data_IF_326583186652
#
_entry.id   IF_326583186652
#
_cell.length_a   1.000
_cell.length_b   1.000
_cell.length_c   1.000
_cell.angle_alpha   90.00
_cell.angle_beta   90.00
_cell.angle_gamma   90.00
#
_symmetry.space_group_name_H-M   'P 1'
#
loop_
_entity.id
_entity.type
_entity.pdbx_description
1 polymer ?
#
# COMPACT_ATOMS: atom_id res chain seq x y z
N UNK A 1 -87.42 -14.99 23.67
CA UNK A 1 -86.91 -13.78 24.81
C UNK A 1 -85.55 -14.58 25.59
N UNK A 2 -84.56 -13.36 25.22
CA UNK A 2 -83.52 -13.65 25.65
C UNK A 2 -82.45 -14.11 25.15
N UNK A 3 -81.22 -14.24 24.72
CA UNK A 3 -80.36 -12.92 24.75
C UNK A 3 -79.09 -13.40 24.22
N UNK A 4 -78.51 -12.57 22.44
CA UNK A 4 -77.69 -12.80 22.41
C UNK A 4 -76.28 -12.38 22.83
N UNK A 5 -75.10 -13.47 23.07
CA UNK A 5 -73.82 -12.88 23.64
C UNK A 5 -72.95 -13.81 22.29
N UNK A 6 -71.87 -12.83 22.15
CA UNK A 6 -71.10 -13.40 20.63
C UNK A 6 -69.62 -13.68 21.12
N UNK A 7 -68.96 -14.28 20.20
CA UNK A 7 -67.83 -14.36 20.25
C UNK A 7 -66.76 -14.88 20.96
N UNK A 8 -66.08 -15.73 20.12
CA UNK A 8 -64.55 -15.60 19.32
C UNK A 8 -64.55 -17.09 18.69
N UNK A 9 -64.71 -17.10 17.15
CA UNK A 9 -63.70 -17.74 16.29
C UNK A 9 -62.38 -16.72 16.36
N UNK A 10 -61.20 -17.38 15.95
CA UNK A 10 -59.87 -16.78 15.37
C UNK A 10 -59.00 -17.82 16.00
N UNK A 11 -58.74 -18.85 15.07
CA UNK A 11 -57.86 -19.76 14.89
C UNK A 11 -57.12 -19.03 13.99
N UNK A 12 -56.06 -18.26 14.10
CA UNK A 12 -55.19 -17.35 13.29
C UNK A 12 -53.89 -18.55 12.83
N UNK A 13 -54.28 -18.86 11.78
CA UNK A 13 -53.29 -19.54 10.69
C UNK A 13 -52.09 -18.28 10.20
N UNK A 14 -51.12 -18.31 10.97
CA UNK A 14 -49.90 -17.51 10.77
C UNK A 14 -49.18 -18.33 9.74
N UNK A 15 -49.91 -17.40 8.03
CA UNK A 15 -48.73 -18.26 7.10
C UNK A 15 -47.58 -17.67 7.52
N UNK A 16 -46.13 -18.72 7.44
CA UNK A 16 -45.03 -18.80 7.90
C UNK A 16 -44.54 -17.99 6.45
N UNK A 17 -44.36 -16.70 6.83
CA UNK A 17 -43.49 -15.90 5.59
C UNK A 17 -42.06 -15.57 5.93
N UNK A 18 -41.46 -16.75 7.28
CA UNK A 18 -40.22 -17.30 7.85
C UNK A 18 -39.55 -17.30 6.18
N UNK A 19 -39.27 -18.55 5.25
CA UNK A 19 -38.65 -19.11 4.46
C UNK A 19 -38.02 -17.76 3.46
N UNK A 20 -39.12 -17.04 2.99
CA UNK A 20 -38.72 -15.64 1.67
C UNK A 20 -37.49 -14.83 2.57
N UNK A 21 -38.10 -14.26 3.74
CA UNK A 21 -36.77 -13.47 4.26
C UNK A 21 -35.07 -14.23 4.21
N UNK A 22 -35.44 -15.25 4.87
CA UNK A 22 -34.12 -15.97 5.07
C UNK A 22 -33.07 -16.24 3.80
N UNK A 23 -34.44 -16.42 2.79
CA UNK A 23 -33.34 -16.67 1.41
C UNK A 23 -33.13 -15.41 0.70
N UNK A 24 -33.66 -14.24 0.64
CA UNK A 24 -33.21 -12.78 0.50
C UNK A 24 -32.20 -12.62 0.71
N UNK A 25 -31.85 -12.65 2.14
CA UNK A 25 -30.98 -12.14 2.84
C UNK A 25 -29.39 -12.95 2.65
N UNK A 26 -29.89 -14.44 2.19
CA UNK A 26 -28.94 -15.41 2.17
C UNK A 26 -28.43 -14.75 0.30
N UNK A 27 -29.37 -14.49 -0.44
CA UNK A 27 -28.92 -13.70 -1.89
C UNK A 27 -28.33 -12.46 -1.58
N UNK A 28 -28.69 -11.85 -0.33
CA UNK A 28 -27.92 -10.76 -0.87
C UNK A 28 -26.56 -10.62 -0.23
N UNK A 29 -26.25 -11.68 0.57
CA UNK A 29 -25.34 -11.93 1.53
C UNK A 29 -24.27 -12.40 0.08
N UNK A 30 -24.64 -13.33 -0.67
CA UNK A 30 -23.82 -13.92 -1.82
C UNK A 30 -23.63 -13.26 -3.04
N UNK A 31 -24.48 -11.96 -2.65
CA UNK A 31 -24.61 -11.22 -4.08
C UNK A 31 -23.03 -9.74 -3.55
N UNK A 32 -22.94 -9.97 -2.04
CA UNK A 32 -22.24 -8.64 -1.88
C UNK A 32 -20.79 -9.72 -1.64
N UNK A 33 -20.73 -11.18 -1.31
CA UNK A 33 -19.45 -11.79 -1.77
C UNK A 33 -19.13 -11.67 -2.83
N UNK A 34 -20.05 -11.95 -3.99
CA UNK A 34 -19.65 -12.13 -5.57
C UNK A 34 -18.87 -10.75 -5.50
N UNK A 35 -19.61 -9.68 -5.18
CA UNK A 35 -19.22 -8.01 -5.68
C UNK A 35 -17.60 -7.87 -5.05
N UNK A 36 -17.45 -8.33 -4.34
CA UNK A 36 -16.50 -8.58 -3.02
C UNK A 36 -14.67 -9.22 -3.86
N UNK A 37 -15.41 -10.50 -4.30
CA UNK A 37 -14.70 -11.54 -5.41
C UNK A 37 -14.16 -10.76 -6.63
N UNK A 38 -15.22 -9.60 -7.58
CA UNK A 38 -14.92 -9.12 -8.44
C UNK A 38 -13.93 -7.97 -8.23
N UNK A 39 -14.01 -7.61 -7.45
CA UNK A 39 -13.21 -6.57 -7.11
C UNK A 39 -11.92 -6.74 -6.54
N UNK A 40 -11.21 -8.06 -6.17
CA UNK A 40 -10.23 -8.37 -6.00
C UNK A 40 -9.14 -8.87 -7.23
N UNK A 41 -10.04 -9.34 -8.36
CA UNK A 41 -9.82 -9.77 -9.97
C UNK A 41 -9.25 -8.59 -10.46
N UNK A 42 -8.84 -7.02 -10.10
CA UNK A 42 -8.41 -6.11 -10.96
C UNK A 42 -6.56 -6.24 -10.41
N UNK A 43 -6.28 -6.80 -9.79
CA UNK A 43 -5.05 -6.80 -9.35
C UNK A 43 -4.05 -7.99 -9.15
N UNK A 44 -3.26 -8.14 -10.07
CA UNK A 44 -2.41 -9.02 -9.69
C UNK A 44 -1.33 -9.19 -8.54
N UNK A 45 -0.34 -11.01 -8.51
CA UNK A 45 0.54 -10.71 -7.52
C UNK A 45 1.09 -9.80 -7.22
N UNK A 46 1.82 -9.74 -5.69
CA UNK A 46 2.56 -8.72 -5.29
C UNK A 46 4.20 -9.52 -5.78
N UNK A 47 4.31 -8.16 -6.17
CA UNK A 47 5.72 -8.21 -6.97
C UNK A 47 6.41 -7.82 -5.99
N UNK A 48 6.57 -6.90 -4.98
CA UNK A 48 7.79 -7.13 -4.09
C UNK A 48 7.90 -8.06 -3.02
N UNK A 49 9.31 -8.78 -3.21
CA UNK A 49 10.01 -9.58 -2.50
C UNK A 49 9.78 -8.97 -0.56
N UNK A 50 9.04 -9.66 0.53
CA UNK A 50 9.39 -9.86 1.80
C UNK A 50 9.14 -8.00 2.01
N UNK A 51 7.91 -7.45 0.97
CA UNK A 51 7.42 -6.35 1.64
C UNK A 51 6.60 -5.92 2.96
N UNK A 52 6.33 -6.64 3.35
CA UNK A 52 6.05 -7.23 4.83
C UNK A 52 6.35 -7.10 5.68
N UNK A 53 7.74 -7.60 5.71
CA UNK A 53 8.62 -7.81 6.59
C UNK A 53 8.72 -9.13 7.52
N UNK A 54 7.78 -9.45 7.51
CA UNK A 54 7.78 -11.05 8.16
C UNK A 54 8.50 -11.94 8.74
N UNK A 55 9.58 -12.15 7.60
CA UNK A 55 11.06 -12.47 7.29
C UNK A 55 12.06 -12.45 8.66
N UNK A 56 11.13 -10.72 9.14
CA UNK A 56 12.39 -10.30 10.66
C UNK A 56 13.42 -9.93 9.80
N UNK A 57 13.86 -9.83 8.41
CA UNK A 57 14.86 -8.65 7.76
C UNK A 57 14.58 -8.11 6.88
N UNK A 58 15.62 -8.12 5.95
CA UNK A 58 15.51 -7.02 4.81
C UNK A 58 15.68 -7.91 3.22
N UNK A 59 15.70 -9.37 3.22
CA UNK A 59 16.35 -9.76 2.01
C UNK A 59 15.65 -9.65 1.01
N UNK A 60 15.97 -9.46 0.14
CA UNK A 60 15.81 -9.05 -1.23
C UNK A 60 15.42 -7.51 -1.74
N UNK A 61 15.93 -6.34 -0.66
CA UNK A 61 15.57 -5.40 -0.62
C UNK A 61 17.61 -5.11 -0.55
N UNK A 62 18.06 -4.01 -1.31
CA UNK A 62 19.48 -3.00 -1.12
C UNK A 62 19.24 -2.00 -0.11
N UNK A 63 20.44 -1.70 0.70
CA UNK A 63 20.28 -0.85 1.44
C UNK A 63 20.81 0.43 0.43
N UNK A 64 21.00 1.77 0.99
CA UNK A 64 21.58 2.54 0.28
C UNK A 64 21.71 4.07 1.20
N UNK A 65 22.26 4.90 0.69
CA UNK A 65 23.00 6.32 2.10
C UNK A 65 23.63 7.08 1.31
N UNK A 66 23.56 8.65 1.54
CA UNK A 66 23.65 9.42 1.01
C UNK A 66 24.28 10.22 2.36
N UNK A 67 25.53 10.93 2.44
CA UNK A 67 25.92 11.80 3.62
C UNK A 67 27.02 12.88 2.95
N UNK A 68 27.40 14.16 3.55
CA UNK A 68 26.38 14.46 4.27
C UNK A 68 25.31 15.58 3.68
N UNK A 69 25.27 15.60 2.46
CA UNK A 69 24.30 16.09 1.03
C UNK A 69 25.25 15.78 -0.07
N UNK A 70 24.06 15.40 -0.45
CA UNK A 70 24.98 14.99 -2.12
C UNK A 70 26.20 14.23 -2.50
N UNK A 71 26.05 13.27 -1.31
CA UNK A 71 26.73 11.69 -1.28
C UNK A 71 26.00 11.06 -2.83
N UNK A 72 26.85 10.34 -3.32
CA UNK A 72 26.34 9.30 -5.15
C UNK A 72 25.25 8.69 -4.91
N UNK A 73 24.60 8.24 -3.35
CA UNK A 73 23.75 7.53 -3.18
C UNK A 73 23.64 6.06 -3.45
N UNK A 74 24.99 6.01 -3.81
CA UNK A 74 25.42 4.02 -3.98
C UNK A 74 25.25 3.64 -3.21
N UNK A 75 24.53 1.99 -3.62
CA UNK A 75 24.35 0.75 -2.70
C UNK A 75 25.04 0.42 -1.94
N UNK A 76 25.01 0.34 -0.80
CA UNK A 76 25.69 -0.13 0.43
C UNK A 76 25.38 -1.26 1.05
N UNK A 77 26.05 -2.26 1.69
CA UNK A 77 25.94 -3.51 2.28
C UNK A 77 25.21 -3.25 4.03
N UNK A 78 25.73 -1.72 4.42
CA UNK A 78 25.90 -1.37 5.87
C UNK A 78 25.69 -0.27 5.64
N UNK A 79 24.57 0.95 5.93
CA UNK A 79 24.33 2.45 5.86
C UNK A 79 25.18 2.27 7.19
N UNK A 80 26.11 3.56 7.21
CA UNK A 80 26.92 4.02 8.49
C UNK A 80 26.20 4.77 9.84
N UNK A 81 24.70 5.39 8.57
CA UNK A 81 24.00 7.05 9.97
C UNK A 81 22.83 6.29 9.76
N UNK A 82 22.50 5.32 9.11
CA UNK A 82 21.27 5.31 8.47
C UNK A 82 20.66 3.19 9.06
N UNK A 83 20.49 3.25 10.43
CA UNK A 83 20.33 2.02 10.90
C UNK A 83 19.12 0.87 10.54
N UNK A 84 19.30 0.22 10.04
CA UNK A 84 17.79 -0.83 9.10
C UNK A 84 17.41 -1.67 10.34
N UNK A 85 16.17 -1.79 10.76
CA UNK A 85 15.74 -2.57 11.71
C UNK A 85 14.42 -3.56 11.28
N UNK A 86 14.20 -4.51 11.60
CA UNK A 86 12.81 -4.96 11.62
C UNK A 86 12.61 -5.68 12.89
N UNK A 87 12.04 -5.46 13.73
CA UNK A 87 11.20 -3.79 14.00
C UNK A 87 12.32 -3.26 14.79
N UNK A 88 12.36 -1.76 14.53
CA UNK A 88 13.12 -0.68 15.07
C UNK A 88 12.35 -0.44 16.58
N UNK A 89 13.49 0.27 17.63
CA UNK A 89 12.97 0.86 18.68
C UNK A 89 12.84 2.30 18.83
N UNK A 90 13.28 3.07 18.14
CA UNK A 90 12.69 4.56 18.28
C UNK A 90 11.42 4.85 17.30
N UNK A 91 10.24 5.76 18.66
CA UNK A 91 9.61 6.17 17.68
C UNK A 91 8.34 5.34 17.31
N UNK A 92 8.07 4.22 18.28
CA UNK A 92 7.42 3.24 17.89
C UNK A 92 6.12 3.66 17.50
N UNK A 93 5.68 3.28 16.52
CA UNK A 93 3.76 3.23 16.36
C UNK A 93 3.00 3.05 16.95
N UNK A 94 1.77 2.75 17.34
CA UNK A 94 1.05 1.83 17.99
C UNK A 94 -0.15 1.86 16.90
N UNK A 95 -0.24 0.45 16.67
CA UNK A 95 0.26 -0.54 16.76
C UNK A 95 1.59 -0.71 16.58
N UNK A 96 2.69 -1.50 17.02
CA UNK A 96 4.13 -1.78 16.18
C UNK A 96 4.09 -2.37 15.02
N UNK A 97 3.20 -2.84 14.47
CA UNK A 97 3.22 -3.58 13.30
C UNK A 97 1.95 -3.27 12.64
N UNK A 98 1.49 -3.31 11.54
CA UNK A 98 0.17 -2.98 10.87
C UNK A 98 -0.41 -4.66 10.27
N UNK A 99 0.89 -4.84 9.51
CA UNK A 99 0.77 -6.62 9.32
C UNK A 99 1.59 -7.76 10.25
N UNK A 100 0.99 -9.09 10.79
CA UNK A 100 1.64 -9.71 11.46
C UNK A 100 2.84 -9.08 12.71
N UNK A 101 3.43 -9.26 12.56
CA UNK A 101 4.57 -9.14 13.92
C UNK A 101 6.17 -7.90 13.45
N UNK A 102 6.42 -7.59 12.74
CA UNK A 102 7.28 -7.08 12.11
C UNK A 102 6.87 -6.16 11.28
N UNK A 103 7.37 -4.56 11.73
CA UNK A 103 7.46 -3.66 10.48
C UNK A 103 9.33 -3.15 10.62
N UNK A 104 9.67 -2.73 9.58
CA UNK A 104 10.73 -2.35 8.87
C UNK A 104 10.86 -0.71 9.55
N UNK A 105 11.73 -0.98 9.97
CA UNK A 105 12.16 0.54 10.80
C UNK A 105 14.02 0.98 9.91
N UNK A 106 13.36 2.69 10.15
CA UNK A 106 14.67 3.46 9.62
C UNK A 106 15.46 3.97 10.29
N UNK A 107 16.27 4.24 11.00
CA UNK A 107 16.77 5.02 12.43
C UNK A 107 18.01 5.58 11.94
N UNK A 108 17.99 6.98 12.02
CA UNK A 108 18.83 7.77 12.41
C UNK A 108 19.28 8.55 13.54
N UNK A 109 20.37 8.55 13.98
CA UNK A 109 20.68 8.56 15.39
C UNK A 109 21.78 9.93 15.58
N UNK A 110 21.69 10.39 16.45
CA UNK A 110 22.29 11.72 17.09
C UNK A 110 23.25 12.10 16.52
N UNK A 111 24.21 11.46 15.79
CA UNK A 111 25.66 12.22 14.42
C UNK A 111 25.35 11.71 13.01
N UNK A 112 24.64 13.29 12.85
CA UNK A 112 24.95 14.36 11.81
C UNK A 112 23.60 13.67 10.87
N UNK A 113 23.64 14.86 9.49
CA UNK A 113 22.73 14.62 8.72
C UNK A 113 22.75 13.75 7.66
N UNK A 114 21.72 12.51 7.88
CA UNK A 114 21.80 11.22 6.84
C UNK A 114 20.29 11.30 6.08
N UNK A 115 20.84 10.89 4.60
CA UNK A 115 19.29 10.40 3.82
C UNK A 115 19.98 9.25 3.65
N UNK A 116 18.67 8.22 3.57
CA UNK A 116 18.96 6.96 3.47
C UNK A 116 17.73 5.33 3.38
N UNK A 117 18.02 4.49 3.37
CA UNK A 117 16.70 3.25 3.58
C UNK A 117 17.91 2.41 2.46
N UNK A 118 16.29 1.71 2.23
CA UNK A 118 16.15 0.24 1.23
C UNK A 118 15.53 0.51 -0.28
N UNK A 119 16.05 -0.08 -1.41
CA UNK A 119 15.35 -0.36 -2.44
C UNK A 119 15.06 -1.60 -2.95
N UNK A 120 14.10 -1.79 -3.53
CA UNK A 120 13.94 -3.09 -4.57
C UNK A 120 13.99 -2.86 -6.42
N UNK A 121 14.34 -2.95 -7.50
CA UNK A 121 14.23 -3.39 -8.84
C UNK A 121 13.42 -4.37 -9.00
N UNK A 122 12.41 -3.58 -9.72
CA UNK A 122 11.28 -4.99 -10.26
C UNK A 122 11.36 -5.03 -11.33
N UNK A 123 11.56 -6.14 -12.36
CA UNK A 123 11.02 -5.75 -13.76
C UNK A 123 9.53 -5.94 -13.82
N UNK A 124 9.34 -4.78 -14.78
CA UNK A 124 7.96 -4.41 -15.36
C UNK A 124 7.57 -4.58 -16.95
N UNK A 125 6.84 -4.86 -17.40
CA UNK A 125 5.86 -4.40 -18.46
C UNK A 125 6.09 -2.69 -18.59
N UNK A 126 6.66 -2.03 -19.89
CA UNK A 126 6.00 -0.93 -19.25
C UNK A 126 5.09 -0.90 -20.62
N UNK A 127 4.51 0.99 -20.14
CA UNK A 127 3.11 1.61 -20.61
C UNK A 127 1.79 0.40 -19.88
N UNK A 128 2.02 -0.61 -18.85
CA UNK A 128 1.58 -0.99 -17.85
C UNK A 128 1.10 -0.34 -16.39
N UNK A 129 0.04 -0.49 -15.68
CA UNK A 129 -0.31 0.26 -14.65
C UNK A 129 0.03 -0.29 -13.33
N UNK A 130 0.72 0.55 -12.06
CA UNK A 130 1.14 -0.44 -11.30
C UNK A 130 0.83 0.85 -10.24
N UNK A 131 0.29 -0.26 -9.04
CA UNK A 131 -0.21 0.37 -7.80
C UNK A 131 0.60 -0.16 -6.90
N UNK A 132 1.23 0.75 -5.98
CA UNK A 132 2.24 0.46 -4.97
C UNK A 132 1.61 0.64 -3.74
N UNK A 133 1.02 0.36 -2.80
CA UNK A 133 0.30 0.15 -1.49
C UNK A 133 0.95 -0.12 -0.40
N UNK A 134 0.93 0.14 0.85
CA UNK A 134 1.11 -0.15 2.10
C UNK A 134 1.04 0.72 2.92
N UNK A 135 1.47 0.43 4.41
CA UNK A 135 1.43 1.46 5.48
C UNK A 135 2.66 2.02 5.75
N UNK A 136 2.80 3.86 6.55
CA UNK A 136 4.39 3.89 7.01
C UNK A 136 3.62 4.81 8.07
N UNK A 137 4.35 4.97 8.97
CA UNK A 137 4.42 5.59 10.16
C UNK A 137 5.89 6.65 10.03
N UNK A 138 6.28 7.65 10.77
CA UNK A 138 7.17 8.35 11.18
C UNK A 138 7.68 8.95 12.51
N UNK A 139 8.54 9.28 12.65
CA UNK A 139 9.07 9.88 13.99
C UNK A 139 10.03 10.70 13.60
N UNK A 140 10.02 12.13 14.27
CA UNK A 140 11.20 12.91 14.44
C UNK A 140 11.27 13.64 15.63
N UNK A 141 12.30 14.52 15.94
CA UNK A 141 12.48 15.02 16.94
C UNK A 141 12.44 16.86 16.64
N UNK A 142 12.51 16.90 15.14
CA UNK A 142 12.43 18.07 14.69
C UNK A 142 11.80 18.79 13.43
N UNK A 143 11.83 19.86 13.24
CA UNK A 143 10.85 20.26 12.30
C UNK A 143 12.24 19.65 10.86
N UNK A 144 12.04 19.33 10.01
CA UNK A 144 12.46 18.98 8.77
C UNK A 144 12.65 17.69 8.56
N UNK A 145 12.80 16.75 9.93
CA UNK A 145 12.69 15.33 9.44
C UNK A 145 11.33 14.48 8.62
N UNK A 146 11.89 14.09 8.28
CA UNK A 146 11.32 13.44 6.76
C UNK A 146 11.52 11.62 6.64
N UNK A 147 10.48 11.35 6.55
CA UNK A 147 9.80 9.47 5.82
C UNK A 147 9.24 9.73 4.08
N UNK A 148 9.71 8.51 3.61
CA UNK A 148 9.40 8.54 2.49
C UNK A 148 9.66 6.98 2.28
N UNK A 149 8.07 6.98 1.20
CA UNK A 149 7.94 5.79 0.38
C UNK A 149 8.13 5.91 -1.25
N UNK A 150 8.51 5.80 -2.57
CA UNK A 150 8.59 6.09 -3.57
C UNK A 150 8.52 5.13 -4.79
N UNK A 151 8.45 5.72 -6.17
CA UNK A 151 8.61 4.43 -7.49
C UNK A 151 9.64 5.91 -7.95
N UNK A 152 10.49 5.16 -8.92
CA UNK A 152 11.18 5.99 -9.78
C UNK A 152 10.76 4.71 -11.06
N UNK A 153 10.91 5.38 -12.34
CA UNK A 153 10.78 4.87 -13.51
C UNK A 153 12.33 4.81 -14.38
N UNK A 154 12.37 3.40 -13.89
CA UNK A 154 14.06 2.93 -14.00
C UNK A 154 14.17 2.79 -12.99
N UNK A 155 16.17 2.10 -13.23
CA UNK A 155 16.68 1.58 -11.99
C UNK A 155 16.94 2.79 -11.38
N UNK A 156 17.42 1.75 -10.28
CA UNK A 156 17.86 2.83 -8.91
C UNK A 156 18.96 4.39 -9.62
N UNK A 157 18.11 5.29 -8.96
CA UNK A 157 19.03 6.60 -9.15
C UNK A 157 18.67 7.48 -8.08
N UNK A 158 19.44 7.83 -7.00
CA UNK A 158 19.75 8.35 -5.76
C UNK A 158 19.08 10.23 -5.96
N UNK A 159 19.76 10.50 -6.79
CA UNK A 159 19.52 12.27 -7.36
C UNK A 159 17.82 12.34 -7.69
N UNK A 160 17.32 11.41 -7.96
CA UNK A 160 15.47 11.43 -8.38
C UNK A 160 14.85 10.90 -7.44
N UNK A 161 15.37 10.23 -6.19
CA UNK A 161 14.44 10.52 -5.02
C UNK A 161 13.84 11.61 -4.39
N UNK A 162 14.59 12.75 -4.45
CA UNK A 162 13.70 14.28 -4.23
C UNK A 162 13.28 14.29 -5.02
N UNK A 163 13.15 14.57 -6.52
CA UNK A 163 12.77 14.67 -7.77
C UNK A 163 11.16 14.19 -8.64
N UNK A 164 11.17 12.79 -7.70
CA UNK A 164 10.09 12.03 -8.68
C UNK A 164 8.89 12.46 -7.80
N UNK A 165 7.64 12.45 -9.03
CA UNK A 165 6.41 12.76 -8.29
C UNK A 165 5.33 11.64 -7.61
N UNK A 166 6.11 10.31 -7.65
CA UNK A 166 5.44 9.02 -7.70
C UNK A 166 5.99 8.82 -5.88
N UNK A 167 5.95 9.67 -5.09
CA UNK A 167 5.81 9.54 -3.73
C UNK A 167 5.16 9.90 -2.42
N UNK A 168 4.75 9.37 -1.70
CA UNK A 168 4.19 9.69 -0.44
C UNK A 168 5.02 9.84 0.93
N UNK A 169 5.26 11.12 1.82
CA UNK A 169 5.99 11.61 2.57
C UNK A 169 5.17 11.81 3.55
N UNK A 170 5.89 11.76 5.09
CA UNK A 170 5.48 12.16 6.15
C UNK A 170 6.71 12.92 7.27
N UNK A 171 6.45 14.19 7.74
CA UNK A 171 7.45 14.37 8.57
C UNK A 171 6.65 15.41 9.25
N UNK A 172 7.94 15.48 10.65
CA UNK A 172 7.14 16.36 11.84
C UNK A 172 8.22 16.65 12.92
N UNK A 173 7.65 16.37 13.80
CA UNK A 173 8.46 16.46 15.25
C UNK A 173 7.64 15.91 16.75
N UNK A 174 6.48 14.92 16.00
CA UNK A 174 6.67 13.43 16.63
C UNK A 174 6.47 12.55 16.05
N UNK A 175 5.87 11.18 16.70
CA UNK A 175 5.22 10.13 16.68
C UNK A 175 4.10 10.20 15.80
N UNK A 176 3.91 9.40 14.45
CA UNK A 176 2.92 9.74 13.50
C UNK A 176 2.25 8.15 13.65
N UNK A 177 0.23 8.31 13.55
CA UNK A 177 -0.47 7.24 13.37
C UNK A 177 0.49 6.59 12.15
N UNK A 178 0.05 5.10 12.24
CA UNK A 178 0.34 4.66 10.43
C UNK A 178 -0.72 5.37 9.38
N UNK A 179 -0.28 5.44 8.72
CA UNK A 179 -0.85 6.41 7.85
C UNK A 179 -0.77 5.29 6.03
N UNK A 180 -2.04 4.64 5.73
CA UNK A 180 -1.90 4.12 4.63
C UNK A 180 -1.80 5.33 2.93
N UNK A 181 -0.93 4.66 2.31
CA UNK A 181 -0.76 5.16 1.26
C UNK A 181 -0.77 3.86 -0.35
N UNK A 182 -1.72 4.97 -1.35
CA UNK A 182 -1.31 4.28 -2.51
C UNK A 182 -0.69 5.16 -3.82
N UNK A 183 0.17 4.85 -4.33
CA UNK A 183 1.03 5.52 -5.42
C UNK A 183 1.04 4.31 -6.75
N UNK A 184 0.49 5.45 -8.28
CA UNK A 184 0.36 4.09 -9.10
C UNK A 184 1.95 5.06 -10.12
N UNK A 185 1.69 4.34 -10.84
CA UNK A 185 3.10 4.65 -11.87
C UNK A 185 2.46 3.67 -13.09
N UNK A 186 3.00 4.62 -14.57
CA UNK A 186 2.70 3.43 -15.94
C UNK A 186 4.42 4.02 -16.15
N UNK A 187 5.05 3.10 -16.20
CA UNK A 187 6.27 3.05 -16.68
C UNK A 187 6.70 3.55 -17.74
N UNK A 188 7.62 4.05 -18.21
CA UNK A 188 8.18 4.27 -19.87
C UNK A 188 9.28 3.30 -20.19
N UNK A 189 9.94 2.62 -19.10
CA UNK A 189 10.65 1.54 -19.40
C UNK A 189 10.34 0.29 -18.63
N UNK A 190 10.99 -0.49 -18.83
CA UNK A 190 10.59 -2.17 -18.53
C UNK A 190 11.34 -2.72 -16.81
N UNK A 191 11.60 -1.47 -16.38
CA UNK A 191 11.96 -1.43 -14.54
C UNK A 191 11.20 -0.10 -13.72
N UNK A 192 10.79 -0.71 -12.74
CA UNK A 192 10.72 0.05 -11.63
C UNK A 192 11.41 -0.01 -10.83
N UNK A 193 11.59 1.22 -9.57
CA UNK A 193 12.71 0.90 -8.59
C UNK A 193 11.61 1.48 -7.63
N UNK A 194 10.91 0.25 -6.23
CA UNK A 194 10.32 1.28 -4.81
C UNK A 194 11.66 1.17 -4.32
N UNK A 195 11.43 2.70 -3.68
CA UNK A 195 12.32 3.00 -2.19
C UNK A 195 11.98 3.60 -1.14
N UNK A 196 12.28 3.25 -0.12
CA UNK A 196 12.07 4.36 1.15
C UNK A 196 13.04 4.85 1.33
N UNK A 197 12.93 5.94 1.97
CA UNK A 197 14.14 7.22 2.56
C UNK A 197 13.66 7.26 4.04
N UNK A 198 14.46 7.57 5.01
CA UNK A 198 14.65 8.71 6.27
C UNK A 198 15.56 9.48 5.99
N UNK A 199 15.34 10.71 6.53
CA UNK A 199 15.90 11.88 6.09
C UNK A 199 15.99 12.57 7.51
N UNK A 200 17.21 13.06 8.32
CA UNK A 200 17.43 13.96 9.22
C UNK A 200 17.91 15.42 8.60
N UNK A 201 17.36 16.37 8.53
CA UNK A 201 17.93 17.63 7.78
C UNK A 201 19.12 18.27 9.14
N UNK A 202 18.29 18.10 10.39
CA UNK A 202 19.56 19.18 11.15
C UNK A 202 20.26 17.84 11.57
N UNK A 203 21.66 18.19 12.19
CA UNK A 203 23.04 17.24 12.42
C UNK A 203 22.87 16.94 13.48
N UNK A 204 21.72 16.87 14.60
CA UNK A 204 20.96 16.49 15.85
C UNK A 204 19.60 15.39 16.00
N UNK A 205 19.61 14.50 16.90
CA UNK A 205 18.20 13.94 17.20
C UNK A 205 17.89 12.77 16.51
N UNK A 206 16.89 12.55 16.86
CA UNK A 206 16.41 11.19 16.07
C UNK A 206 14.93 10.91 14.97
N UNK A 207 15.15 10.41 13.96
CA UNK A 207 14.36 10.40 12.76
C UNK A 207 14.19 8.56 12.55
N UNK A 208 12.91 8.31 12.72
CA UNK A 208 12.21 6.67 12.61
C UNK A 208 11.44 6.94 11.12
N UNK A 209 11.90 6.18 10.02
CA UNK A 209 11.05 5.61 9.22
C UNK A 209 10.15 4.64 9.10
N UNK A 210 8.94 4.60 9.44
CA UNK A 210 8.12 2.97 10.31
C UNK A 210 7.77 2.17 8.31
N UNK A 211 8.04 1.34 8.19
CA UNK A 211 7.21 1.12 6.97
C UNK A 211 6.70 -0.81 6.99
N UNK A 212 5.28 -0.94 6.50
CA UNK A 212 4.60 -1.90 6.72
C UNK A 212 3.74 -2.40 5.83
N UNK A 213 3.58 -3.46 5.37
CA UNK A 213 2.56 -4.45 4.27
C UNK A 213 2.72 -3.56 2.83
N UNK A 214 3.61 -3.71 2.92
CA UNK A 214 4.32 -3.28 1.01
C UNK A 214 3.85 -4.26 0.16
N UNK A 215 3.24 -3.77 -0.54
CA UNK A 215 2.54 -4.29 -1.88
C UNK A 215 2.54 -3.81 -3.35
N UNK A 216 3.46 -3.53 -4.39
CA UNK A 216 3.01 -3.68 -5.46
C UNK A 216 2.66 -4.55 -6.70
N UNK A 217 1.37 -4.32 -7.27
CA UNK A 217 1.04 -5.35 -8.24
C UNK A 217 0.20 -4.57 -9.27
N UNK A 218 0.65 -5.40 -10.76
CA UNK A 218 0.33 -4.73 -12.11
C UNK A 218 -1.58 -5.16 -11.66
N UNK A 219 -1.80 -3.41 -12.43
CA UNK A 219 -3.59 -3.82 -12.44
C UNK A 219 -3.98 -4.39 -13.54
N UNK A 220 -5.17 -5.09 -13.88
CA UNK A 220 -5.62 -5.56 -15.11
C UNK A 220 -6.24 -4.49 -15.71
N UNK A 221 -6.12 -4.19 -16.85
CA UNK A 221 -7.08 -3.27 -17.95
C UNK A 221 -8.01 -4.33 -17.95
N UNK A 222 -8.84 -4.02 -17.55
CA UNK A 222 -10.96 -4.55 -18.27
C UNK A 222 -10.64 -4.21 -19.43
N UNK A 223 -10.33 -5.09 -20.34
CA UNK A 223 -10.08 -4.62 -21.73
C UNK A 223 -11.56 -4.14 -22.07
N UNK A 224 -12.31 -2.86 -22.46
CA UNK A 224 -13.53 -2.70 -23.10
C UNK A 224 -13.85 -3.60 -24.02
N UNK A 225 -15.12 -4.37 -24.17
CA UNK A 225 -15.02 -5.22 -25.28
C UNK A 225 -15.53 -4.63 -26.91
N UNK A 226 -14.46 -5.22 -27.49
CA UNK A 226 -14.34 -4.59 -28.79
C UNK A 226 -15.45 -4.48 -29.39
N UNK A 227 -16.50 -3.86 -29.19
CA UNK A 227 -17.69 -3.96 -30.34
C UNK A 227 -16.84 -3.27 -31.78
N UNK A 228 -16.29 -4.40 -32.40
CA UNK A 228 -16.33 -4.35 -34.05
C UNK A 228 -17.68 -4.93 -34.72
N UNK A 229 -18.61 -3.60 -34.83
CA UNK A 229 -19.83 -3.72 -35.75
C UNK A 229 -19.15 -3.16 -37.27
N UNK A 230 -18.61 -4.46 -37.64
CA UNK A 230 -18.23 -4.90 -38.95
C UNK A 230 -19.40 -3.64 -40.32
N UNK A 231 -19.55 -2.60 -40.35
CA UNK A 231 -20.51 -2.55 -41.52
C UNK A 231 -19.99 -3.22 -42.69
N UNK A 232 -20.85 -3.83 -43.54
CA UNK A 232 -20.58 -5.01 -44.26
C UNK A 232 -20.64 -3.24 -45.82
N UNK A 233 -19.49 -3.78 -47.06
CA UNK A 233 -18.92 -2.62 -47.38
C UNK A 233 -20.30 -2.69 -48.77
N UNK A 234 -20.78 -1.64 -49.09
CA UNK A 234 -22.26 -1.01 -50.02
C UNK A 234 -21.09 -1.31 -51.28
N UNK A 235 -21.96 -2.19 -51.82
CA UNK A 235 -22.41 -3.03 -53.16
C UNK A 235 -23.05 -1.94 -53.72
N UNK A 236 -21.87 -1.15 -54.66
CA UNK A 236 -21.92 0.31 -55.58
C UNK A 236 -22.68 -0.73 -56.75
N UNK A 237 -23.69 0.13 -57.31
CA UNK A 237 -24.56 -0.28 -58.64
C UNK A 237 -24.57 0.98 -59.38
#
# INVERSE_FOLDING_TARGET
MKKLLVSTNNHFCCKKYMPFILLKSIFLFFLTISSFCLLKESFGENLLKNGDFETGNTSGWICWETFPWDGDGIPVKHPARVDIHVPGTIGVPTPPAISGLYALTQEVTAEGTARGGIYQELNVNAHSTYVLTGSMAFYGDNIGDITIIGLLDGQWNPVNTSTTPFKFYIGGDTVSSWTKFSLSIIPSKNIITVFTETCQDWGYGYVAGWYDNLSLQFVYENSKPFSSEKTPPEVQK
#
